data_IF_767328759900
#
_entry.id   IF_767328759900
#
_cell.length_a   1.000
_cell.length_b   1.000
_cell.length_c   1.000
_cell.angle_alpha   90.00
_cell.angle_beta   90.00
_cell.angle_gamma   90.00
#
_symmetry.space_group_name_H-M   'P 1'
#
loop_
_entity.id
_entity.type
_entity.pdbx_description
1 polymer ?
#
# COMPACT_ATOMS: atom_id res chain seq x y z
N UNK A 1 12.76 -3.81 3.52
CA UNK A 1 13.93 -3.74 2.41
C UNK A 1 12.95 -2.50 1.47
N UNK A 2 13.94 -1.32 1.65
CA UNK A 2 12.86 -0.12 0.54
C UNK A 2 13.13 -0.58 -0.92
N UNK A 3 12.21 -0.32 -1.48
CA UNK A 3 12.44 -0.05 -2.99
C UNK A 3 11.25 0.93 -3.36
N UNK A 4 11.39 1.60 -4.97
CA UNK A 4 10.79 2.65 -4.89
C UNK A 4 11.26 3.58 -6.58
N UNK A 5 10.71 4.11 -7.17
CA UNK A 5 10.67 5.31 -7.88
C UNK A 5 10.90 6.71 -8.10
N UNK A 6 11.31 6.97 -6.79
CA UNK A 6 11.14 8.84 -6.50
C UNK A 6 9.97 9.11 -5.95
N UNK A 7 9.08 8.87 -6.43
CA UNK A 7 7.35 9.21 -6.04
C UNK A 7 6.82 8.01 -5.24
N UNK A 8 6.46 7.04 -5.78
CA UNK A 8 5.94 5.61 -5.06
C UNK A 8 7.16 5.02 -4.77
N UNK A 9 6.68 4.28 -3.13
CA UNK A 9 7.82 3.96 -2.66
C UNK A 9 7.37 2.38 -1.49
N UNK A 10 7.57 1.58 -1.50
CA UNK A 10 7.35 0.49 -0.44
C UNK A 10 8.59 -0.03 0.27
N UNK A 11 8.23 -0.64 1.39
CA UNK A 11 9.03 -1.64 2.38
C UNK A 11 8.46 -2.79 2.37
N UNK A 12 9.71 -3.90 1.95
CA UNK A 12 8.85 -5.20 1.63
C UNK A 12 9.69 -5.79 3.33
N UNK A 13 8.47 -6.63 3.46
CA UNK A 13 8.71 -7.25 5.02
C UNK A 13 8.26 -8.46 4.94
N UNK A 14 9.22 -9.40 6.09
CA UNK A 14 8.14 -10.78 6.24
C UNK A 14 8.07 -10.32 7.74
N UNK A 15 6.67 -10.70 8.48
CA UNK A 15 6.28 -10.73 10.07
C UNK A 15 5.75 -11.88 10.04
N UNK A 16 6.86 -12.41 11.32
CA UNK A 16 7.03 -13.41 12.00
C UNK A 16 7.05 -13.42 13.09
N UNK A 17 6.12 -12.04 13.77
CA UNK A 17 6.03 -11.69 15.26
C UNK A 17 4.85 -12.55 15.64
N UNK A 18 4.16 -12.90 15.44
CA UNK A 18 2.88 -13.81 16.17
C UNK A 18 3.89 -15.22 15.69
N UNK A 19 4.21 -16.22 16.38
CA UNK A 19 4.75 -17.48 17.08
C UNK A 19 3.23 -18.29 16.44
N UNK A 20 2.44 -17.61 17.24
CA UNK A 20 1.09 -18.92 17.01
C UNK A 20 0.25 -18.24 15.22
N UNK A 21 0.75 -17.88 14.66
CA UNK A 21 0.05 -17.52 13.60
C UNK A 21 1.03 -18.03 12.25
N UNK A 22 0.22 -17.40 11.29
CA UNK A 22 1.18 -17.29 9.74
C UNK A 22 1.94 -16.17 9.59
N UNK A 23 3.42 -17.06 9.23
CA UNK A 23 4.44 -15.83 8.79
C UNK A 23 3.80 -15.25 7.19
N UNK A 24 3.85 -13.99 7.69
CA UNK A 24 2.99 -13.04 6.39
C UNK A 24 4.27 -12.46 5.77
N UNK A 25 4.40 -12.27 4.29
CA UNK A 25 4.51 -11.10 3.61
C UNK A 25 4.12 -9.69 3.43
N UNK A 26 4.64 -8.90 3.26
CA UNK A 26 4.04 -7.44 3.42
C UNK A 26 4.98 -6.41 2.78
N UNK A 27 3.95 -5.24 2.58
CA UNK A 27 4.05 -3.74 1.99
C UNK A 27 3.68 -2.98 2.85
N UNK A 28 4.88 -2.30 3.23
CA UNK A 28 4.16 -0.68 3.44
C UNK A 28 4.39 0.26 2.84
N UNK A 29 3.68 1.01 2.12
CA UNK A 29 3.22 1.48 0.91
C UNK A 29 3.41 2.94 1.52
N UNK A 30 4.35 3.97 0.65
CA UNK A 30 4.36 5.52 0.89
C UNK A 30 4.58 5.73 -0.75
N UNK A 31 3.81 7.18 -1.07
CA UNK A 31 4.00 8.16 -1.84
C UNK A 31 4.11 9.77 -1.18
N UNK A 32 5.20 10.20 -2.27
CA UNK A 32 5.20 11.38 -1.44
C UNK A 32 4.27 12.47 -1.82
N UNK A 33 2.99 12.22 -2.59
CA UNK A 33 1.85 13.07 -2.61
C UNK A 33 0.74 12.93 -1.17
N UNK A 34 1.04 11.68 -0.33
CA UNK A 34 0.07 11.26 0.24
C UNK A 34 0.06 12.07 1.33
N UNK A 35 -0.53 13.21 1.81
CA UNK A 35 -0.21 14.52 2.91
C UNK A 35 -1.52 13.54 3.74
N UNK A 36 -1.97 14.03 5.10
CA UNK A 36 -2.59 14.35 5.78
C UNK A 36 -3.21 16.00 6.16
N UNK A 37 -4.31 15.88 6.39
CA UNK A 37 -4.67 17.31 6.81
C UNK A 37 -3.59 18.07 7.79
N UNK A 38 -3.14 17.37 8.44
CA UNK A 38 -1.97 18.28 9.38
C UNK A 38 -0.70 18.58 8.84
N UNK A 39 -0.74 18.43 7.47
CA UNK A 39 0.75 18.92 6.92
C UNK A 39 1.99 17.68 6.79
N UNK A 40 0.97 16.65 7.62
CA UNK A 40 2.64 15.25 7.48
C UNK A 40 1.89 14.34 6.32
N UNK A 41 3.13 14.06 6.05
CA UNK A 41 3.60 12.73 5.27
C UNK A 41 3.14 11.77 5.98
N UNK A 42 1.76 10.49 5.06
CA UNK A 42 1.50 9.38 5.87
C UNK A 42 1.37 8.09 4.82
N UNK A 43 1.47 6.96 5.68
CA UNK A 43 1.75 5.87 4.52
C UNK A 43 0.06 5.62 3.80
N UNK A 44 0.30 5.08 2.78
CA UNK A 44 -0.84 4.98 1.68
C UNK A 44 -1.53 4.06 2.63
N UNK A 45 -0.83 2.60 2.99
CA UNK A 45 -1.50 1.61 3.29
C UNK A 45 -0.57 0.59 3.63
N UNK A 46 -1.12 -0.87 4.33
CA UNK A 46 -0.19 -1.83 4.43
C UNK A 46 -0.84 -3.24 4.03
N UNK A 47 -0.47 -4.02 3.22
CA UNK A 47 -0.82 -5.22 2.65
C UNK A 47 -0.14 -5.92 3.08
N UNK A 48 -0.70 -7.41 3.36
CA UNK A 48 -0.06 -8.59 3.53
C UNK A 48 -0.75 -10.05 3.22
N UNK A 49 0.45 -11.05 2.59
CA UNK A 49 0.06 -11.80 2.11
C UNK A 49 0.23 -13.10 3.09
N UNK A 50 -0.99 -14.23 3.05
CA UNK A 50 -0.75 -15.10 3.60
C UNK A 50 -0.81 -16.52 2.08
N UNK A 51 0.45 -17.61 2.68
CA UNK A 51 0.29 -18.46 1.71
C UNK A 51 -0.14 -19.82 2.03
N UNK A 52 -0.82 -20.41 1.04
CA UNK A 52 -1.61 -21.71 1.73
C UNK A 52 -1.44 -22.47 0.76
N UNK A 53 -0.19 -23.73 0.54
CA UNK A 53 0.14 -24.42 1.89
C UNK A 53 1.44 -23.16 1.81
N UNK A 54 1.73 -22.70 3.55
CA UNK A 54 2.92 -22.18 3.90
C UNK A 54 4.32 -22.46 3.65
N UNK A 55 5.14 -21.92 2.97
CA UNK A 55 6.59 -22.28 2.60
C UNK A 55 7.35 -22.19 3.71
N UNK A 56 6.89 -21.93 4.92
CA UNK A 56 7.53 -22.22 6.12
C UNK A 56 7.50 -23.65 6.95
N UNK A 57 8.04 -24.75 5.92
CA UNK A 57 7.27 -26.10 5.84
C UNK A 57 8.19 -26.43 7.42
N UNK A 58 9.20 -25.74 7.71
CA UNK A 58 9.98 -26.41 8.82
C UNK A 58 9.99 -25.54 9.66
N UNK A 59 9.35 -24.32 9.98
CA UNK A 59 8.80 -23.60 10.93
C UNK A 59 10.05 -22.75 11.36
N UNK A 60 10.65 -22.74 12.15
CA UNK A 60 12.02 -21.67 12.34
C UNK A 60 13.28 -22.22 11.69
N UNK A 61 13.20 -23.29 11.28
CA UNK A 61 14.80 -23.68 10.43
C UNK A 61 14.13 -23.65 9.20
N UNK A 62 13.29 -23.12 8.28
CA UNK A 62 13.35 -23.28 7.01
C UNK A 62 14.22 -22.02 6.73
N UNK A 63 15.16 -22.38 5.89
CA UNK A 63 15.77 -21.86 4.99
C UNK A 63 15.28 -20.64 4.49
N UNK A 64 15.47 -19.09 4.64
CA UNK A 64 15.55 -17.81 4.07
C UNK A 64 16.20 -16.94 3.99
N UNK A 65 16.15 -16.13 2.96
CA UNK A 65 17.18 -15.15 2.09
C UNK A 65 16.14 -13.86 1.67
N UNK A 66 16.09 -12.51 2.14
CA UNK A 66 16.01 -11.50 1.71
C UNK A 66 17.01 -10.63 1.38
N UNK A 67 16.82 -9.83 -0.17
CA UNK A 67 18.06 -9.57 -0.87
C UNK A 67 17.04 -8.16 -1.82
N UNK A 68 18.01 -7.16 -1.56
CA UNK A 68 17.84 -6.41 -2.27
C UNK A 68 18.65 -6.08 -3.49
N UNK A 69 18.51 -6.21 -4.81
CA UNK A 69 19.24 -6.09 -5.60
C UNK A 69 18.94 -4.83 -6.24
N UNK A 70 20.41 -4.15 -6.04
CA UNK A 70 20.34 -2.64 -6.13
C UNK A 70 20.69 -2.18 -7.68
N UNK A 71 21.19 -3.31 -8.44
CA UNK A 71 21.19 -3.42 -9.84
C UNK A 71 19.81 -3.50 -10.75
N UNK A 72 18.79 -3.86 -10.07
CA UNK A 72 17.23 -4.36 -10.42
C UNK A 72 16.19 -3.61 -9.68
N UNK A 73 16.58 -2.74 -8.58
CA UNK A 73 16.12 -2.26 -7.75
C UNK A 73 14.70 -3.36 -6.99
N UNK A 74 15.05 -4.60 -7.01
CA UNK A 74 14.39 -5.27 -6.29
C UNK A 74 14.52 -6.18 -5.14
N UNK A 75 13.16 -6.30 -4.50
CA UNK A 75 13.58 -7.49 -3.39
C UNK A 75 13.06 -8.51 -3.92
N UNK A 76 13.92 -9.78 -3.38
CA UNK A 76 13.80 -10.92 -3.89
C UNK A 76 13.84 -11.90 -2.30
N UNK A 77 12.73 -12.32 -1.92
CA UNK A 77 12.80 -13.25 -0.98
C UNK A 77 13.23 -15.13 -1.82
N UNK A 78 13.56 -15.12 -1.29
CA UNK A 78 13.62 -17.01 -1.20
C UNK A 78 13.30 -17.24 -0.21
N UNK A 79 12.32 -18.74 0.26
CA UNK A 79 11.94 -19.44 0.95
C UNK A 79 11.48 -20.49 0.68
N UNK A 80 12.49 -22.10 1.96
CA UNK A 80 12.49 -22.97 1.33
C UNK A 80 13.90 -23.11 0.82
N UNK A 81 14.12 -24.74 -0.01
CA UNK A 81 15.28 -25.09 -0.73
C UNK A 81 14.74 -25.84 -1.74
N UNK A 82 15.74 -26.00 -2.79
CA UNK A 82 16.09 -26.71 -3.69
C UNK A 82 14.48 -27.03 -4.57
N UNK A 83 13.60 -28.21 -4.22
CA UNK A 83 12.49 -28.39 -5.06
C UNK A 83 10.96 -27.99 -4.24
N UNK A 84 11.80 -27.45 -3.18
CA UNK A 84 10.47 -26.80 -2.63
C UNK A 84 10.17 -25.35 -1.97
N UNK A 85 11.37 -24.71 -2.92
CA UNK A 85 11.58 -23.46 -3.26
C UNK A 85 9.91 -22.47 -3.47
N UNK A 86 9.96 -21.42 -2.74
CA UNK A 86 9.09 -19.98 -2.97
C UNK A 86 9.76 -18.90 -3.24
N UNK A 87 9.56 -18.59 -4.58
CA UNK A 87 10.44 -17.01 -4.26
C UNK A 87 9.48 -15.91 -4.60
N UNK A 88 9.58 -14.69 -3.87
CA UNK A 88 8.94 -13.55 -4.58
C UNK A 88 9.44 -12.22 -4.85
N UNK A 89 9.41 -11.59 -5.97
CA UNK A 89 9.93 -10.34 -6.23
C UNK A 89 8.95 -9.71 -6.23
N UNK A 90 9.21 -8.33 -5.81
CA UNK A 90 8.53 -6.96 -5.19
C UNK A 90 9.61 -5.75 -6.05
N UNK A 91 9.20 -4.94 -6.40
CA UNK A 91 10.00 -3.81 -7.32
C UNK A 91 8.50 -2.67 -7.42
N UNK A 92 8.88 -1.42 -7.31
CA UNK A 92 8.40 -0.27 -7.94
C UNK A 92 8.81 -0.16 -9.38
N UNK A 93 7.40 0.11 -10.26
CA UNK A 93 8.09 0.40 -12.35
C UNK A 93 8.86 1.24 -11.87
N UNK A 94 9.34 1.98 -12.81
CA UNK A 94 10.48 3.39 -13.00
C UNK A 94 9.83 4.22 -13.95
N UNK A 95 8.46 3.68 -14.53
CA UNK A 95 7.95 4.73 -15.70
C UNK A 95 6.81 4.54 -15.01
N UNK A 96 5.82 3.91 -13.72
CA UNK A 96 4.58 3.52 -13.73
C UNK A 96 4.64 3.85 -12.21
N UNK A 97 3.82 4.56 -12.05
CA UNK A 97 3.30 4.53 -10.12
C UNK A 97 2.78 3.64 -9.65
N UNK A 98 3.23 2.18 -9.65
CA UNK A 98 2.94 0.57 -9.66
C UNK A 98 3.62 -0.08 -8.70
N UNK A 99 3.30 -0.45 -7.74
CA UNK A 99 4.41 -1.40 -6.97
C UNK A 99 3.80 -3.11 -7.99
N UNK A 100 4.91 -3.97 -8.48
CA UNK A 100 4.45 -5.06 -8.66
C UNK A 100 5.00 -6.19 -7.73
N UNK A 101 4.76 -7.28 -7.41
CA UNK A 101 4.98 -8.31 -6.62
C UNK A 101 4.27 -9.73 -7.49
N UNK A 102 5.11 -10.25 -7.46
CA UNK A 102 5.32 -11.50 -8.02
C UNK A 102 5.68 -12.66 -7.47
N UNK A 103 5.09 -13.56 -7.30
CA UNK A 103 5.62 -15.11 -6.16
C UNK A 103 5.33 -16.58 -7.31
N UNK A 104 6.28 -16.95 -7.25
CA UNK A 104 6.96 -18.43 -8.07
C UNK A 104 6.69 -19.42 -6.88
N UNK A 105 6.34 -20.38 -6.47
CA UNK A 105 5.75 -21.48 -5.49
C UNK A 105 6.24 -22.82 -6.68
N UNK A 106 7.17 -23.69 -6.32
CA UNK A 106 7.00 -25.13 -6.60
C UNK A 106 5.98 -25.96 -6.05
N UNK A 107 4.95 -25.75 -5.71
CA UNK A 107 3.86 -26.13 -5.20
C UNK A 107 2.65 -25.82 -6.03
N UNK A 108 1.63 -25.67 -5.65
CA UNK A 108 0.28 -25.04 -6.14
C UNK A 108 0.03 -24.21 -4.60
N UNK A 109 -0.48 -23.10 -4.55
CA UNK A 109 -1.02 -21.90 -3.29
C UNK A 109 -1.94 -21.54 -3.36
N UNK A 110 -2.70 -21.17 -2.46
CA UNK A 110 -3.66 -20.07 -2.36
C UNK A 110 -2.97 -19.02 -1.87
N UNK A 111 -3.54 -17.57 -1.90
CA UNK A 111 -3.16 -16.12 -2.00
C UNK A 111 -4.04 -15.66 -1.11
N UNK A 112 -4.03 -15.13 0.32
CA UNK A 112 -4.71 -14.31 0.89
C UNK A 112 -4.07 -12.76 0.77
N UNK A 113 -4.65 -11.69 0.67
CA UNK A 113 -4.06 -10.90 0.57
C UNK A 113 -5.29 -9.75 1.37
N UNK A 114 -4.61 -8.99 2.02
CA UNK A 114 -5.15 -7.87 3.04
C UNK A 114 -4.84 -7.13 2.89
N UNK A 115 -5.44 -5.97 3.07
CA UNK A 115 -4.95 -4.61 3.07
C UNK A 115 -5.09 -3.92 4.25
N UNK A 116 -4.73 -3.28 5.52
CA UNK A 116 -4.88 -2.62 6.59
C UNK A 116 -5.42 -0.93 6.57
N UNK A 117 -6.28 -0.33 7.49
CA UNK A 117 -6.58 0.87 7.29
C UNK A 117 -5.75 1.05 8.04
N UNK A 118 -4.69 2.15 7.90
CA UNK A 118 -3.74 2.66 8.95
C UNK A 118 -4.31 3.21 10.03
N UNK A 119 -5.41 4.38 9.35
CA UNK A 119 -6.16 4.91 10.26
C UNK A 119 -7.41 4.92 9.98
N UNK A 120 -7.89 3.74 10.87
CA UNK A 120 -9.26 3.29 10.99
C UNK A 120 -10.71 4.13 11.56
N UNK A 121 -10.00 4.86 11.99
CA UNK A 121 -10.83 6.57 12.35
C UNK A 121 -10.46 7.58 12.60
N UNK A 122 -11.14 8.52 12.66
CA UNK A 122 -10.27 9.72 12.49
C UNK A 122 -9.98 10.10 14.35
N UNK A 123 -9.06 10.83 14.41
CA UNK A 123 -8.14 11.22 15.37
C UNK A 123 -7.58 13.12 15.00
N UNK A 124 -7.26 13.48 16.30
CA UNK A 124 -6.56 14.62 16.45
C UNK A 124 -5.24 14.54 16.54
N UNK A 125 -4.37 15.48 16.01
CA UNK A 125 -3.01 15.19 15.70
C UNK A 125 -2.34 16.93 16.00
N UNK A 126 -1.35 17.03 16.93
CA UNK A 126 -0.60 18.01 16.75
C UNK A 126 0.85 17.86 16.22
N UNK A 127 0.60 18.14 15.59
CA UNK A 127 2.31 18.01 14.33
C UNK A 127 3.52 18.85 14.92
N UNK A 128 4.40 18.04 14.99
CA UNK A 128 5.63 18.25 15.64
C UNK A 128 6.22 19.52 15.89
N UNK A 129 6.25 20.28 14.71
CA UNK A 129 6.31 21.91 14.74
C UNK A 129 5.20 22.39 14.86
N UNK A 130 3.84 22.43 15.38
CA UNK A 130 2.85 23.08 14.95
C UNK A 130 2.61 23.46 16.68
N UNK A 131 1.71 24.56 16.28
CA UNK A 131 1.23 25.16 18.25
C UNK A 131 -0.36 24.29 18.46
N UNK A 132 -0.64 24.72 17.10
CA UNK A 132 -2.50 23.59 16.80
C UNK A 132 -2.81 22.16 16.64
N UNK A 133 -3.78 21.56 17.30
CA UNK A 133 -4.13 19.95 16.89
C UNK A 133 -4.81 20.08 15.79
N UNK A 134 -4.93 19.50 14.47
CA UNK A 134 -5.68 18.76 13.63
C UNK A 134 -6.19 18.05 13.90
N UNK A 135 -7.71 17.40 13.25
CA UNK A 135 -8.45 16.74 12.33
C UNK A 135 -7.96 15.49 11.34
N UNK A 136 -7.47 14.49 11.79
CA UNK A 136 -6.81 13.85 10.88
C UNK A 136 -8.24 12.72 10.09
N UNK A 137 -8.81 12.76 8.67
CA UNK A 137 -9.60 11.68 8.34
C UNK A 137 -9.58 10.32 8.28
N UNK A 138 -10.08 9.46 9.03
CA UNK A 138 -9.88 7.90 8.48
C UNK A 138 -9.93 7.41 7.24
N UNK A 139 -9.28 6.74 6.86
CA UNK A 139 -8.87 6.00 6.13
C UNK A 139 -10.18 4.83 5.61
N UNK A 140 -10.71 4.68 4.05
CA UNK A 140 -11.56 3.65 4.11
C UNK A 140 -11.54 2.89 2.73
N UNK A 141 -12.04 1.50 2.47
CA UNK A 141 -12.03 0.80 1.31
C UNK A 141 -12.89 1.40 0.51
N UNK A 142 -12.43 1.32 -0.76
CA UNK A 142 -12.58 1.50 -2.36
C UNK A 142 -13.56 0.13 -2.89
N UNK A 143 -14.89 0.42 -3.00
CA UNK A 143 -15.74 -0.52 -3.34
C UNK A 143 -16.20 -0.24 -5.38
N UNK A 144 -15.89 -1.02 -5.89
CA UNK A 144 -16.79 -0.74 -7.32
C UNK A 144 -18.04 -0.69 -6.55
N UNK A 145 -18.82 0.42 -7.79
CA UNK A 145 -20.05 0.87 -6.86
C UNK A 145 -21.25 -0.29 -7.97
N UNK A 146 -20.86 -0.81 -9.02
CA UNK A 146 -21.57 -2.40 -9.64
C UNK A 146 -21.52 -3.54 -9.30
N UNK A 147 -20.85 -3.96 -8.70
CA UNK A 147 -20.37 -4.91 -8.14
C UNK A 147 -20.27 -4.89 -6.61
N UNK A 148 -19.51 -4.13 -6.09
CA UNK A 148 -19.64 -3.78 -4.66
C UNK A 148 -18.28 -4.32 -4.54
N UNK A 149 -17.37 -4.79 -5.32
CA UNK A 149 -15.94 -5.62 -5.29
C UNK A 149 -15.20 -4.32 -4.72
N UNK A 150 -14.42 -4.98 -3.31
CA UNK A 150 -13.30 -4.57 -2.99
C UNK A 150 -12.06 -4.12 -4.29
N UNK A 151 -11.78 -2.81 -4.73
CA UNK A 151 -11.14 -2.45 -5.24
C UNK A 151 -9.72 -1.96 -4.49
N UNK A 152 -9.74 -1.04 -3.13
CA UNK A 152 -8.47 -1.05 -2.70
C UNK A 152 -8.50 -0.15 -1.49
N UNK A 153 -7.91 1.09 -1.31
CA UNK A 153 -8.31 2.24 0.00
C UNK A 153 -7.37 3.12 -0.53
N UNK A 154 -8.11 4.01 0.49
CA UNK A 154 -7.98 5.02 0.10
C UNK A 154 -8.05 6.20 1.60
N UNK A 155 -6.89 7.46 1.47
CA UNK A 155 -7.45 8.88 2.62
C UNK A 155 -7.44 9.74 1.93
N UNK A 156 -8.76 10.53 2.39
CA UNK A 156 -9.20 11.51 2.03
C UNK A 156 -9.26 12.86 2.99
N UNK A 157 -8.33 14.11 2.57
CA UNK A 157 -8.56 15.29 3.56
C UNK A 157 -10.22 16.15 2.56
N UNK A 158 -11.01 15.86 4.08
CA UNK A 158 -12.01 16.42 3.38
C UNK A 158 -12.05 17.99 3.78
N UNK A 159 -11.08 18.56 4.93
CA UNK A 159 -10.73 19.87 4.75
C UNK A 159 -9.57 20.21 5.28
N UNK A 160 -8.89 21.19 5.23
CA UNK A 160 -7.77 21.41 5.90
C UNK A 160 -7.66 23.17 5.75
N UNK A 161 -6.99 23.49 6.90
CA UNK A 161 -6.58 24.84 7.08
C UNK A 161 -5.21 24.87 7.30
N UNK A 162 -4.37 24.21 7.00
CA UNK A 162 -2.70 23.79 7.05
C UNK A 162 -2.64 25.38 6.82
N UNK A 163 -2.40 25.54 5.23
CA UNK A 163 -1.31 26.59 4.71
C UNK A 163 -2.22 28.05 5.20
N UNK A 164 -3.29 28.30 5.56
CA UNK A 164 -3.69 29.41 6.07
C UNK A 164 -2.83 29.69 7.42
N UNK A 165 -2.88 28.42 8.49
CA UNK A 165 -2.42 28.80 9.93
C UNK A 165 -0.61 28.99 9.55
N UNK A 166 0.12 28.16 8.30
CA UNK A 166 1.60 28.33 8.58
C UNK A 166 1.55 30.04 8.20
N UNK A 167 1.11 30.38 7.42
CA UNK A 167 1.12 31.43 6.72
C UNK A 167 1.00 32.48 7.82
N UNK A 168 -0.22 32.48 9.03
CA UNK A 168 -0.21 33.44 9.81
C UNK A 168 0.80 33.16 11.05
N UNK A 169 1.51 31.74 11.25
CA UNK A 169 2.26 31.64 12.07
C UNK A 169 3.54 32.21 11.71
N UNK A 170 3.94 32.32 10.38
CA UNK A 170 5.27 33.05 9.88
C UNK A 170 4.83 34.60 9.54
N UNK A 171 3.99 35.18 9.88
CA UNK A 171 3.35 36.48 10.15
C UNK A 171 3.17 37.32 8.04
N UNK A 172 2.94 36.14 7.41
CA UNK A 172 2.58 35.54 5.89
C UNK A 172 1.09 36.37 5.55
N UNK A 173 0.50 36.77 6.34
CA UNK A 173 -1.02 36.49 6.15
C UNK A 173 -1.52 37.00 5.04
N UNK A 174 -1.02 37.81 4.66
CA UNK A 174 -1.20 38.91 3.46
C UNK A 174 -1.01 37.72 1.87
N UNK A 175 -0.69 36.54 2.12
CA UNK A 175 -0.97 35.51 0.97
C UNK A 175 -1.69 34.43 1.06
N UNK A 176 -2.45 34.75 2.18
CA UNK A 176 -4.04 34.25 2.55
C UNK A 176 -4.92 33.93 1.14
N UNK A 177 -5.65 33.43 0.33
CA UNK A 177 -6.13 33.12 -0.49
C UNK A 177 -4.91 33.10 -1.97
N UNK A 178 -3.92 33.95 -1.92
CA UNK A 178 -2.69 34.05 -2.90
C UNK A 178 -2.30 32.30 -2.81
N UNK A 179 -1.75 31.73 -1.51
CA UNK A 179 -1.68 30.42 -1.85
C UNK A 179 -2.72 29.81 -1.54
N UNK A 180 -3.27 28.66 -2.19
CA UNK A 180 -3.95 27.71 -2.36
C UNK A 180 -3.48 26.84 -1.44
N UNK A 181 -4.29 26.07 0.02
CA UNK A 181 -4.55 24.74 0.24
C UNK A 181 -4.61 23.59 -0.59
N UNK A 182 -3.36 23.23 -0.95
CA UNK A 182 -3.85 21.92 -1.54
C UNK A 182 -3.45 20.85 -0.94
N UNK A 183 -3.82 20.96 0.71
CA UNK A 183 -3.78 19.69 1.43
C UNK A 183 -5.25 19.43 1.47
N UNK A 184 -5.98 20.40 1.34
CA UNK A 184 -7.51 20.55 1.36
C UNK A 184 -8.17 20.00 0.19
N UNK A 185 -9.01 19.11 0.29
CA UNK A 185 -9.70 18.29 -0.93
C UNK A 185 -8.54 17.24 -1.89
N UNK A 186 -7.63 17.06 -0.76
CA UNK A 186 -6.86 15.98 -1.05
C UNK A 186 -7.10 14.44 -1.12
N UNK A 187 -7.26 13.37 -1.68
CA UNK A 187 -7.56 12.01 -1.83
C UNK A 187 -6.28 11.57 -2.38
N UNK A 188 -5.61 10.03 -1.72
CA UNK A 188 -4.41 9.31 -1.94
C UNK A 188 -5.41 7.71 -2.37
N UNK A 189 -5.11 7.51 -3.43
CA UNK A 189 -6.04 5.85 -3.70
C UNK A 189 -5.03 5.23 -3.91
N UNK A 190 -4.89 3.44 -3.27
CA UNK A 190 -4.61 2.49 -3.56
C UNK A 190 -5.28 1.67 -4.61
N UNK A 191 -5.31 0.95 -5.57
CA UNK A 191 -6.03 0.10 -6.72
C UNK A 191 -5.03 -1.22 -6.46
N UNK A 192 -5.67 -2.27 -6.09
CA UNK A 192 -4.53 -3.64 -7.08
C UNK A 192 -5.38 -3.89 -7.66
N UNK A 193 -4.54 -4.67 -8.55
CA UNK A 193 -4.87 -5.81 -9.76
C UNK A 193 -4.41 -7.28 -9.54
N UNK A 194 -4.61 -8.17 -9.65
CA UNK A 194 -4.40 -9.56 -9.69
C UNK A 194 -4.75 -10.28 -11.17
N UNK A 195 -3.12 -10.87 -11.53
CA UNK A 195 -3.07 -11.66 -12.17
C UNK A 195 -4.03 -13.17 -12.59
N UNK A 196 -4.71 -13.04 -11.14
CA UNK A 196 -5.74 -14.04 -10.45
C UNK A 196 -7.20 -13.45 -10.45
N UNK A 197 -8.32 -14.55 -10.32
CA UNK A 197 -9.91 -14.36 -9.98
C UNK A 197 -9.68 -14.57 -8.21
N UNK A 198 -9.95 -13.13 -7.66
CA UNK A 198 -10.01 -13.22 -6.37
C UNK A 198 -11.34 -12.95 -5.83
N UNK A 199 -11.67 -13.76 -4.45
CA UNK A 199 -12.82 -13.48 -3.78
C UNK A 199 -12.82 -13.43 -2.77
N UNK A 200 -13.80 -12.44 -1.70
CA UNK A 200 -13.50 -12.35 -0.41
C UNK A 200 -13.18 -13.19 0.27
N UNK A 201 -12.02 -12.72 1.50
CA UNK A 201 -11.79 -14.03 2.73
C UNK A 201 -12.80 -13.71 4.10
N UNK A 202 -13.76 -13.03 3.93
CA UNK A 202 -14.63 -13.33 5.34
C UNK A 202 -13.97 -12.31 6.34
N UNK A 203 -13.20 -11.19 6.69
CA UNK A 203 -12.87 -9.99 6.85
C UNK A 203 -12.69 -9.11 5.62
N UNK A 204 -12.99 -7.21 6.03
CA UNK A 204 -13.20 -6.18 5.55
C UNK A 204 -11.67 -6.17 5.06
N UNK A 205 -11.63 -5.71 3.93
CA UNK A 205 -10.11 -5.63 3.55
C UNK A 205 -9.40 -7.03 2.61
N UNK A 206 -10.18 -8.42 2.77
CA UNK A 206 -9.46 -9.27 2.95
C UNK A 206 -9.78 -9.98 1.39
N UNK A 207 -9.19 -10.51 0.37
CA UNK A 207 -9.17 -11.24 -0.82
C UNK A 207 -8.34 -12.66 -0.85
N UNK A 208 -8.68 -13.45 -1.60
CA UNK A 208 -7.81 -14.94 -1.72
C UNK A 208 -8.38 -15.43 -3.14
N UNK A 209 -7.76 -16.02 -3.46
CA UNK A 209 -7.87 -17.04 -4.42
C UNK A 209 -8.85 -18.01 -4.28
N UNK A 210 -9.11 -17.99 -5.39
CA UNK A 210 -10.37 -19.55 -5.98
C UNK A 210 -9.44 -20.64 -6.04
N UNK A 211 -8.62 -20.95 -6.40
CA UNK A 211 -7.94 -22.10 -7.04
C UNK A 211 -6.48 -21.51 -6.51
N UNK A 212 -5.64 -22.77 -5.85
CA UNK A 212 -4.26 -22.42 -5.52
C UNK A 212 -3.62 -22.62 -7.19
N UNK A 213 -2.53 -21.98 -7.20
CA UNK A 213 -1.68 -21.98 -7.97
C UNK A 213 0.21 -21.73 -8.09
N UNK A 214 0.72 -21.90 -9.04
CA UNK A 214 1.88 -22.48 -8.64
C UNK A 214 2.71 -20.72 -9.24
N UNK A 215 1.87 -19.81 -9.60
CA UNK A 215 2.34 -18.54 -9.90
C UNK A 215 1.51 -17.65 -9.67
N UNK A 216 1.53 -16.06 -8.15
CA UNK A 216 0.76 -15.61 -8.29
C UNK A 216 1.36 -13.94 -8.91
N UNK A 217 0.65 -13.17 -9.41
CA UNK A 217 0.91 -11.45 -9.45
C UNK A 217 -0.09 -11.02 -9.10
N UNK A 218 0.51 -9.60 -8.75
CA UNK A 218 -0.31 -8.21 -7.73
C UNK A 218 0.50 -6.84 -8.30
N UNK A 219 -0.18 -5.78 -8.65
CA UNK A 219 0.05 -4.99 -9.05
C UNK A 219 -0.87 -4.11 -8.30
N UNK A 220 -0.38 -2.84 -7.76
CA UNK A 220 -1.01 -1.88 -6.99
C UNK A 220 -0.06 -0.58 -7.25
N UNK A 221 -1.59 -0.08 -7.67
CA UNK A 221 -1.53 1.45 -8.48
C UNK A 221 -1.58 2.53 -7.44
N UNK A 222 -1.12 3.33 -7.39
CA UNK A 222 -1.37 4.66 -6.22
C UNK A 222 -1.57 5.72 -6.84
N UNK A 223 -2.75 6.91 -6.95
CA UNK A 223 -2.92 7.75 -7.16
C UNK A 223 -3.60 9.12 -6.77
N UNK A 224 -2.90 10.11 -6.76
CA UNK A 224 -3.80 11.45 -5.93
C UNK A 224 -4.19 12.65 -6.73
N UNK A 225 -5.04 12.94 -6.07
CA UNK A 225 -6.16 13.84 -6.36
C UNK A 225 -5.95 15.50 -5.76
N UNK A 226 -6.09 16.75 -6.31
CA UNK A 226 -5.85 17.71 -5.48
C UNK A 226 -7.14 18.25 -5.38
N UNK A 227 -7.95 17.94 -6.28
CA UNK A 227 -10.08 17.86 -6.43
C UNK A 227 -10.70 17.29 -5.51
N UNK A 228 -10.35 16.23 -4.63
CA UNK A 228 -11.07 15.35 -4.09
C UNK A 228 -11.29 14.34 -4.40
N UNK A 229 -12.51 13.12 -3.69
CA UNK A 229 -12.93 12.08 -4.87
C UNK A 229 -13.32 12.47 -6.25
N UNK A 230 -12.64 12.62 -7.41
CA UNK A 230 -12.65 12.64 -8.42
C UNK A 230 -11.48 11.92 -9.75
N UNK A 231 -11.74 11.62 -10.82
CA UNK A 231 -11.04 10.42 -11.55
C UNK A 231 -9.87 10.27 -11.38
N UNK A 232 -8.74 10.62 -10.81
CA UNK A 232 -7.65 10.07 -9.97
C UNK A 232 -7.72 8.30 -10.49
N UNK A 233 -7.95 8.03 -11.79
CA UNK A 233 -8.01 6.41 -11.55
C UNK A 233 -6.97 6.01 -12.40
N UNK A 234 -5.70 5.52 -11.41
CA UNK A 234 -4.71 5.01 -12.35
C UNK A 234 -4.37 4.03 -13.94
N UNK A 235 -4.33 4.96 -14.92
CA UNK A 235 -4.16 4.56 -15.99
C UNK A 235 -4.30 2.90 -15.99
N UNK A 236 -4.79 2.01 -16.93
CA UNK A 236 -4.65 0.92 -16.76
C UNK A 236 -3.12 0.59 -17.57
N UNK A 237 -2.37 -0.20 -16.65
CA UNK A 237 -1.03 -0.39 -17.89
C UNK A 237 -1.48 -1.49 -18.79
N UNK A 238 -1.29 -0.80 -19.91
CA UNK A 238 -1.51 -1.58 -20.90
C UNK A 238 -0.60 -3.30 -20.79
N UNK A 239 -1.69 -4.62 -20.90
CA UNK A 239 -0.70 -5.42 -21.06
C UNK A 239 -0.03 -5.41 -22.41
N UNK A 240 1.13 -5.54 -22.28
CA UNK A 240 2.02 -6.14 -23.00
C UNK A 240 2.50 -7.80 -22.90
N UNK A 241 1.50 -8.11 -23.55
CA UNK A 241 1.96 -9.26 -24.35
C UNK A 241 4.08 -9.66 -24.62
#
# INVERSE_FOLDING_TARGET
MPIGNGGLAANVFVDNKNTSGPVLIGLLIADQRSWNEAGEFVKVGKVTLNLTPTPWASGPNTPFKQVLDAGTGTVRLEIGNGSSMTTIEAFVDALEDVIVLNIASSTAINVTVTTELLRPKAFQVRPLFHCRPYNVSADFYVNDSASGDLLGWAHANTQSDYITSVLKALNLESLEGVIEDRVANRSTVAIWRFGRFMVPAGSSGALRTVEAARNFSMVIGVATSEQGFGPAFPRSPATRE
#
